data_IF_484068122546
#
_entry.id   IF_484068122546
#
_cell.length_a   1.000
_cell.length_b   1.000
_cell.length_c   1.000
_cell.angle_alpha   90.00
_cell.angle_beta   90.00
_cell.angle_gamma   90.00
#
_symmetry.space_group_name_H-M   'P 1'
#
loop_
_entity.id
_entity.type
_entity.pdbx_description
1 polymer ?
#
# COMPACT_ATOMS: atom_id res chain seq x y z
N UNK A 1 -12.70 -14.84 37.20
CA UNK A 1 -11.79 -14.32 36.78
C UNK A 1 -12.02 -14.53 35.32
N UNK A 2 -12.42 -13.45 34.42
CA UNK A 2 -12.89 -12.82 33.11
C UNK A 2 -11.66 -12.91 32.26
N UNK A 3 -10.87 -13.76 31.54
CA UNK A 3 -9.79 -13.26 31.03
C UNK A 3 -10.47 -12.13 29.96
N UNK A 4 -10.30 -10.86 29.56
CA UNK A 4 -10.98 -9.78 28.69
C UNK A 4 -10.14 -10.21 27.57
N UNK A 5 -11.34 -10.63 26.34
CA UNK A 5 -10.43 -11.34 25.12
C UNK A 5 -10.20 -9.87 24.79
N UNK A 6 -8.76 -10.27 24.78
CA UNK A 6 -7.88 -9.51 23.75
C UNK A 6 -8.61 -8.98 22.34
N UNK A 7 -9.62 -8.54 22.22
CA UNK A 7 -10.15 -8.50 20.96
C UNK A 7 -8.89 -8.74 19.89
N UNK A 8 -8.91 -9.77 19.46
CA UNK A 8 -8.12 -9.92 18.24
C UNK A 8 -7.93 -8.62 17.33
N UNK A 9 -6.98 -7.65 17.43
CA UNK A 9 -6.99 -6.89 16.25
C UNK A 9 -6.40 -7.11 15.04
N UNK A 10 -7.24 -7.61 14.18
CA UNK A 10 -6.62 -7.66 12.94
C UNK A 10 -6.32 -6.57 12.04
N UNK A 11 -4.86 -6.82 11.93
CA UNK A 11 -4.14 -5.68 10.92
C UNK A 11 -4.39 -5.82 9.40
N UNK A 12 -4.89 -5.13 8.66
CA UNK A 12 -4.58 -5.14 7.07
C UNK A 12 -3.86 -4.03 6.93
N UNK A 13 -2.66 -3.78 5.92
CA UNK A 13 -2.25 -3.64 5.44
C UNK A 13 -2.16 -3.23 3.66
N UNK A 14 -2.99 -2.07 3.15
CA UNK A 14 -3.12 -1.90 1.72
C UNK A 14 -2.07 -1.30 1.21
N UNK A 15 -0.62 -1.77 -0.06
CA UNK A 15 0.03 -0.86 -0.73
C UNK A 15 -0.38 -1.01 -2.47
N UNK A 16 -0.46 0.48 -2.13
CA UNK A 16 -1.04 0.87 -3.38
C UNK A 16 0.32 1.22 -4.39
N UNK A 17 0.53 0.88 -6.25
CA UNK A 17 1.14 0.79 -6.96
C UNK A 17 1.96 2.27 -7.17
N UNK A 18 2.98 2.41 -7.47
CA UNK A 18 3.18 4.15 -7.68
C UNK A 18 3.20 4.66 -9.33
N UNK A 19 3.28 3.31 -10.27
CA UNK A 19 3.25 3.18 -11.27
C UNK A 19 1.88 2.13 -12.10
N UNK A 20 1.45 2.93 -13.35
CA UNK A 20 0.97 1.91 -14.77
C UNK A 20 1.89 0.82 -14.71
N UNK A 21 0.95 -0.14 -15.69
CA UNK A 21 1.50 -1.05 -15.88
C UNK A 21 2.81 -0.79 -17.41
N UNK A 22 2.45 0.59 -17.66
CA UNK A 22 2.90 1.09 -18.94
C UNK A 22 4.57 1.91 -18.36
N UNK A 23 4.45 2.06 -16.80
CA UNK A 23 5.82 2.79 -15.99
C UNK A 23 4.99 4.20 -16.13
N UNK A 24 3.67 4.67 -15.98
CA UNK A 24 3.36 5.98 -15.91
C UNK A 24 3.27 6.09 -14.76
N UNK A 25 3.21 7.47 -14.01
CA UNK A 25 3.30 7.60 -12.83
C UNK A 25 1.50 7.58 -12.57
N UNK A 26 1.07 6.97 -11.48
CA UNK A 26 -0.27 6.94 -10.94
C UNK A 26 -0.82 8.39 -10.45
N UNK A 27 -1.43 9.42 -11.11
CA UNK A 27 -1.97 10.60 -10.74
C UNK A 27 -2.64 10.86 -9.08
N UNK A 28 -2.08 11.44 -8.79
CA UNK A 28 -2.10 11.62 -7.15
C UNK A 28 -4.41 11.63 -6.22
N UNK A 29 -4.76 11.93 -7.28
CA UNK A 29 -6.12 12.09 -7.54
C UNK A 29 -6.62 10.94 -6.97
N UNK A 30 -6.25 9.70 -7.66
CA UNK A 30 -6.45 8.75 -7.40
C UNK A 30 -6.50 8.03 -6.22
N UNK A 31 -5.00 8.33 -5.54
CA UNK A 31 -5.18 8.10 -4.14
C UNK A 31 -5.68 8.73 -3.04
N UNK A 32 -6.42 9.98 -3.32
CA UNK A 32 -7.08 10.68 -2.82
C UNK A 32 -8.54 9.99 -3.13
N UNK A 33 -8.79 9.79 -4.10
CA UNK A 33 -10.30 8.59 -4.32
C UNK A 33 -9.77 7.13 -3.25
N UNK A 34 -8.79 6.91 -3.61
CA UNK A 34 -8.94 5.60 -2.01
C UNK A 34 -9.39 5.84 -0.94
N UNK A 35 -8.87 7.05 -0.46
CA UNK A 35 -7.99 6.99 0.42
C UNK A 35 -9.90 7.23 0.72
N UNK A 36 -10.64 8.54 0.78
CA UNK A 36 -12.14 9.09 0.74
C UNK A 36 -12.65 7.65 0.57
N UNK A 37 -12.81 6.20 -0.21
CA UNK A 37 -13.29 5.40 -0.42
C UNK A 37 -13.39 4.32 0.85
N UNK A 38 -12.41 4.56 1.63
CA UNK A 38 -11.38 3.81 2.78
C UNK A 38 -12.11 4.40 4.20
N UNK A 39 -12.15 5.67 4.16
CA UNK A 39 -12.90 6.42 5.35
C UNK A 39 -14.16 5.99 5.51
N UNK A 40 -15.28 6.35 4.16
CA UNK A 40 -16.20 5.61 4.03
C UNK A 40 -17.11 4.51 4.81
N UNK A 41 -15.91 3.81 4.11
CA UNK A 41 -16.23 2.01 4.41
C UNK A 41 -16.01 1.47 6.12
N UNK A 42 -14.81 2.53 6.93
CA UNK A 42 -14.18 1.80 7.73
C UNK A 42 -14.40 3.13 8.73
N UNK A 43 -14.65 4.43 8.32
CA UNK A 43 -14.67 5.18 9.87
C UNK A 43 -13.10 5.63 9.69
N UNK A 44 -12.36 5.79 8.86
CA UNK A 44 -10.68 6.13 9.23
C UNK A 44 -9.41 5.25 8.44
N UNK A 45 -8.51 5.99 8.19
CA UNK A 45 -7.38 5.53 7.39
C UNK A 45 -6.11 6.17 8.03
N UNK A 46 -4.91 5.25 7.93
CA UNK A 46 -3.78 5.75 8.80
C UNK A 46 -2.74 5.78 7.43
N UNK A 47 -2.64 6.60 6.58
CA UNK A 47 -1.78 6.82 6.05
C UNK A 47 0.12 6.63 6.57
N UNK A 48 0.80 6.15 6.44
CA UNK A 48 2.47 6.02 5.86
C UNK A 48 3.33 6.10 4.44
N UNK A 49 3.78 7.79 5.03
CA UNK A 49 4.63 7.94 3.73
C UNK A 49 5.86 7.00 3.89
N UNK A 50 5.79 5.90 2.92
CA UNK A 50 7.27 5.51 3.28
C UNK A 50 8.34 6.29 2.36
N UNK A 51 9.22 6.80 3.50
CA UNK A 51 10.48 7.55 2.70
C UNK A 51 11.15 6.54 2.30
N UNK A 52 11.49 5.46 2.63
CA UNK A 52 12.27 4.49 1.93
C UNK A 52 11.39 3.61 0.86
N UNK A 53 12.08 3.27 0.30
CA UNK A 53 11.34 2.94 -1.46
C UNK A 53 11.69 0.90 -0.44
N UNK A 54 10.14 0.43 -0.77
CA UNK A 54 9.90 -1.06 -0.76
C UNK A 54 10.47 -1.34 -1.75
N UNK A 55 11.29 -2.73 -1.24
CA UNK A 55 11.49 -3.73 -2.37
C UNK A 55 10.69 -4.51 -2.11
N UNK A 56 10.28 -4.76 -3.46
CA UNK A 56 8.93 -5.81 -3.25
C UNK A 56 9.25 -7.19 -4.90
N UNK A 57 8.77 -8.33 -4.84
CA UNK A 57 8.61 -8.91 -6.05
C UNK A 57 6.93 -9.33 -5.82
N UNK A 58 6.54 -9.06 -7.03
CA UNK A 58 5.31 -8.94 -7.16
C UNK A 58 5.31 -10.50 -8.35
N UNK A 59 4.08 -11.38 -8.51
CA UNK A 59 3.54 -12.33 -9.20
C UNK A 59 2.55 -11.87 -9.99
N UNK A 60 2.52 -12.43 -11.36
CA UNK A 60 0.94 -12.32 -12.18
C UNK A 60 1.08 -13.06 -13.55
N UNK A 61 0.19 -13.64 -13.31
CA UNK A 61 0.19 -14.88 -14.71
C UNK A 61 2.03 -15.62 -14.38
N UNK A 62 2.16 -15.87 -13.71
CA UNK A 62 3.88 -17.22 -13.39
C UNK A 62 4.63 -16.10 -14.17
N UNK A 63 4.40 -14.77 -14.29
CA UNK A 63 5.66 -13.62 -14.31
C UNK A 63 6.26 -13.16 -12.98
N UNK A 64 7.49 -12.54 -12.48
CA UNK A 64 7.76 -12.04 -11.04
C UNK A 64 8.28 -10.58 -11.78
N UNK A 65 8.27 -9.95 -11.03
CA UNK A 65 8.15 -8.75 -11.32
C UNK A 65 8.83 -7.87 -9.83
N UNK A 66 10.43 -8.34 -9.64
CA UNK A 66 11.55 -7.56 -8.59
C UNK A 66 11.50 -6.20 -8.79
N UNK A 67 11.27 -5.22 -8.15
CA UNK A 67 11.81 -3.26 -8.10
C UNK A 67 13.28 -3.33 -7.30
N UNK A 68 14.00 -3.60 -7.79
CA UNK A 68 15.47 -2.88 -7.02
C UNK A 68 15.05 -1.60 -7.00
N UNK A 69 15.06 -0.41 -6.28
CA UNK A 69 15.14 0.60 -5.84
C UNK A 69 16.42 1.07 -6.87
N UNK A 70 16.22 1.40 -7.27
CA UNK A 70 17.89 2.16 -8.23
C UNK A 70 17.40 3.47 -7.27
N UNK A 71 18.83 3.46 -6.87
CA UNK A 71 18.84 4.93 -5.59
C UNK A 71 19.31 5.74 -6.86
N UNK A 72 18.52 7.15 -6.61
CA UNK A 72 18.90 8.21 -7.69
C UNK A 72 19.62 8.82 -6.52
N UNK A 73 21.08 8.73 -7.34
CA UNK A 73 22.35 9.52 -6.90
C UNK A 73 22.03 10.73 -7.85
N UNK A 74 21.90 11.56 -7.06
CA UNK A 74 22.40 13.40 -8.02
C UNK A 74 23.36 12.99 -8.08
#
# INVERSE_FOLDING_TARGET
MVIPLAQLVQRFDIYLPLRYNDGMMIPEEHYRQVEFELVERFGGVTMIEQRNPLKGVWKFQNRRYARFAQQFTS
#
